data_IF_757640776264
#
_entry.id   IF_757640776264
#
_cell.length_a   1.000
_cell.length_b   1.000
_cell.length_c   1.000
_cell.angle_alpha   90.00
_cell.angle_beta   90.00
_cell.angle_gamma   90.00
#
_symmetry.space_group_name_H-M   'P 1'
#
loop_
_entity.id
_entity.type
_entity.pdbx_description
1 polymer ?
#
# COMPACT_ATOMS: atom_id res chain seq x y z
N UNK A 1 46.85 4.71 3.22
CA UNK A 1 45.93 4.97 2.52
C UNK A 1 45.04 3.60 2.01
N UNK A 2 45.51 2.83 2.25
CA UNK A 2 44.58 1.23 1.94
C UNK A 2 43.54 1.27 2.61
N UNK A 3 43.41 1.69 4.07
CA UNK A 3 42.73 1.68 5.01
C UNK A 3 41.10 1.99 4.59
N UNK A 4 41.25 2.80 3.85
CA UNK A 4 39.71 3.90 4.02
C UNK A 4 38.82 3.24 2.97
N UNK A 5 39.28 2.24 1.58
CA UNK A 5 38.26 1.60 0.95
C UNK A 5 37.34 0.09 1.44
N UNK A 6 37.81 -0.40 2.33
CA UNK A 6 37.40 -1.32 2.70
C UNK A 6 36.57 -1.12 3.65
N UNK A 7 36.72 -0.12 5.02
CA UNK A 7 36.32 0.69 5.82
C UNK A 7 34.86 1.66 5.19
N UNK A 8 35.02 1.93 4.74
CA UNK A 8 34.12 2.33 3.50
C UNK A 8 32.98 1.52 3.09
N UNK A 9 33.40 0.52 1.95
CA UNK A 9 32.49 -0.50 1.62
C UNK A 9 32.05 -1.47 2.42
N UNK A 10 32.39 -1.61 4.04
CA UNK A 10 31.74 -2.43 4.81
C UNK A 10 30.53 -1.01 5.48
N UNK A 11 30.80 -0.03 5.55
CA UNK A 11 29.98 1.13 5.72
C UNK A 11 28.73 0.96 4.69
N UNK A 12 28.94 0.99 3.88
CA UNK A 12 28.02 1.45 2.64
C UNK A 12 27.03 0.02 2.70
N UNK A 13 27.44 -1.22 2.76
CA UNK A 13 26.96 -2.32 2.95
C UNK A 13 25.99 -2.12 3.88
N UNK A 14 26.50 -2.34 5.62
CA UNK A 14 25.92 -2.09 6.45
C UNK A 14 24.18 -1.01 6.32
N UNK A 15 24.96 0.06 5.31
CA UNK A 15 23.63 1.36 5.26
C UNK A 15 22.93 0.71 4.53
N UNK A 16 23.31 -0.24 3.45
CA UNK A 16 22.31 -0.52 2.42
C UNK A 16 21.21 -1.80 3.38
N UNK A 17 22.00 -2.46 3.90
CA UNK A 17 20.96 -3.99 4.25
C UNK A 17 20.16 -3.25 5.26
N UNK A 18 20.54 -1.73 6.35
CA UNK A 18 19.55 -1.31 7.05
C UNK A 18 18.17 -1.04 6.28
N UNK A 19 18.80 -0.05 5.36
CA UNK A 19 17.41 0.75 4.30
C UNK A 19 16.54 -0.55 3.82
N UNK A 20 16.97 -1.57 3.36
CA UNK A 20 16.47 -3.26 2.23
C UNK A 20 15.71 -3.45 3.73
N UNK A 21 15.79 -3.51 5.16
CA UNK A 21 15.14 -3.75 6.53
C UNK A 21 13.75 -2.91 6.72
N UNK A 22 14.30 -1.60 7.19
CA UNK A 22 13.12 -0.09 6.50
C UNK A 22 12.65 -0.51 5.70
N UNK A 23 12.58 -0.27 4.77
CA UNK A 23 11.67 -0.66 3.44
C UNK A 23 10.92 -1.40 3.65
N UNK A 24 11.36 -3.13 3.86
CA UNK A 24 10.57 -4.04 4.07
C UNK A 24 9.77 -4.03 5.23
N UNK A 25 10.18 -3.78 6.18
CA UNK A 25 9.60 -3.28 7.29
C UNK A 25 8.11 -2.82 7.40
N UNK A 26 8.18 -1.25 6.52
CA UNK A 26 7.11 -0.45 6.09
C UNK A 26 6.52 -0.85 5.03
N UNK A 27 6.52 -1.66 4.16
CA UNK A 27 6.47 -2.53 2.89
C UNK A 27 5.08 -3.65 4.00
N UNK A 28 5.43 -4.31 4.92
CA UNK A 28 4.90 -4.98 5.82
C UNK A 28 3.99 -4.59 6.83
N UNK A 29 4.03 -3.10 7.16
CA UNK A 29 3.27 -2.32 7.91
C UNK A 29 2.41 -1.68 6.81
N UNK A 30 2.12 -1.08 5.58
CA UNK A 30 1.15 -1.07 4.88
C UNK A 30 0.57 -2.39 4.27
N UNK A 31 1.00 -3.28 3.66
CA UNK A 31 -0.08 -4.45 3.50
C UNK A 31 -0.53 -4.69 4.40
N UNK A 32 -0.03 -5.05 5.95
CA UNK A 32 -1.14 -5.28 6.89
C UNK A 32 -2.21 -4.34 7.53
N UNK A 33 -1.90 -3.44 7.38
CA UNK A 33 -3.02 -2.17 7.69
C UNK A 33 -3.92 -2.04 6.67
N UNK A 34 -3.90 -2.65 5.16
CA UNK A 34 -4.53 -2.45 4.02
C UNK A 34 -5.50 -4.12 4.24
N UNK A 35 -4.77 -4.97 4.74
CA UNK A 35 -5.52 -6.22 4.83
C UNK A 35 -6.37 -6.36 5.93
N UNK A 36 -6.25 -5.56 7.12
CA UNK A 36 -6.81 -5.39 8.10
C UNK A 36 -8.21 -4.47 7.83
N UNK A 37 -7.59 -3.50 7.31
CA UNK A 37 -8.93 -2.46 6.83
C UNK A 37 -10.21 -3.39 5.63
N UNK A 38 -9.78 -3.87 4.67
CA UNK A 38 -10.80 -4.79 4.18
C UNK A 38 -11.81 -5.97 4.99
N UNK A 39 -11.25 -6.68 5.84
CA UNK A 39 -11.78 -7.39 6.67
C UNK A 39 -11.93 -6.63 8.03
N UNK A 40 -12.02 -5.58 8.11
CA UNK A 40 -12.59 -4.75 9.29
C UNK A 40 -13.73 -5.18 10.11
N UNK A 41 -14.66 -5.10 9.42
CA UNK A 41 -16.13 -5.63 10.21
C UNK A 41 -16.07 -6.93 10.35
N UNK A 42 -14.90 -8.13 9.86
CA UNK A 42 -15.44 -9.39 10.44
C UNK A 42 -14.37 -9.60 11.57
N UNK A 43 -13.61 -8.76 12.39
CA UNK A 43 -12.65 -8.40 13.34
C UNK A 43 -13.26 -8.73 14.59
N UNK A 44 -13.05 -9.28 15.36
CA UNK A 44 -13.09 -9.69 17.20
C UNK A 44 -12.68 -7.98 17.72
N UNK A 45 -13.28 -7.66 18.52
CA UNK A 45 -13.11 -6.08 19.30
C UNK A 45 -11.76 -6.05 19.56
N UNK A 46 -11.77 -6.99 20.45
CA UNK A 46 -10.01 -7.22 20.57
C UNK A 46 -8.93 -6.36 19.33
N UNK A 47 -9.18 -7.52 18.68
CA UNK A 47 -8.48 -6.93 17.13
C UNK A 47 -8.43 -5.96 16.27
N UNK A 48 -9.53 -4.94 16.43
CA UNK A 48 -10.41 -3.87 16.21
C UNK A 48 -9.66 -3.14 16.92
N UNK A 49 -9.77 -3.05 18.49
CA UNK A 49 -8.84 -1.98 18.86
C UNK A 49 -7.20 -1.75 18.69
N UNK A 50 -6.64 -3.11 18.76
CA UNK A 50 -5.62 -2.96 18.27
C UNK A 50 -4.71 -2.16 16.81
N UNK A 51 -5.72 -3.02 15.88
CA UNK A 51 -6.17 -1.72 14.30
C UNK A 51 -6.27 -0.64 14.77
N UNK A 52 -7.01 0.28 15.70
CA UNK A 52 -7.40 1.47 15.95
C UNK A 52 -5.62 2.51 15.99
N UNK A 53 -5.73 1.51 17.19
CA UNK A 53 -4.47 1.70 17.92
C UNK A 53 -2.98 1.88 16.93
N UNK A 54 -2.73 0.95 16.04
CA UNK A 54 -1.99 1.13 14.97
C UNK A 54 -2.11 1.93 13.66
N UNK A 55 -3.42 2.50 14.08
CA UNK A 55 -3.49 3.27 12.62
C UNK A 55 -3.67 4.64 13.35
N UNK A 56 -3.57 5.26 14.42
CA UNK A 56 -2.95 6.25 15.29
C UNK A 56 -1.73 6.38 15.12
N UNK A 57 -0.55 5.84 14.78
CA UNK A 57 0.40 5.69 14.31
C UNK A 57 1.04 6.10 13.09
N UNK A 58 0.30 6.14 12.11
CA UNK A 58 0.14 6.98 10.96
C UNK A 58 0.33 8.77 11.09
N UNK A 59 1.37 9.40 11.22
CA UNK A 59 0.72 10.45 11.87
C UNK A 59 2.02 11.10 12.13
N UNK A 60 3.15 10.27 12.45
CA UNK A 60 4.28 11.25 13.40
C UNK A 60 4.72 12.38 13.10
N UNK A 61 5.21 12.58 11.57
CA UNK A 61 5.50 14.06 11.14
C UNK A 61 4.89 15.33 9.92
N UNK A 62 4.18 15.95 10.56
CA UNK A 62 3.70 16.77 9.54
C UNK A 62 4.59 16.75 8.38
N UNK A 63 4.04 17.29 6.78
CA UNK A 63 4.52 17.57 6.03
C UNK A 63 4.04 19.03 6.20
N UNK A 64 5.23 19.91 5.89
CA UNK A 64 5.26 21.63 5.45
C UNK A 64 4.30 21.86 3.99
N UNK A 65 4.15 22.99 4.17
CA UNK A 65 3.55 23.28 2.67
C UNK A 65 4.01 24.76 2.67
N UNK A 66 3.93 25.26 1.40
CA UNK A 66 3.94 26.47 0.82
C UNK A 66 3.13 26.53 -0.57
N UNK A 67 2.82 28.27 -0.73
CA UNK A 67 2.08 28.31 -1.78
C UNK A 67 3.42 28.74 -3.09
N UNK A 68 3.27 28.61 -3.88
CA UNK A 68 4.02 28.42 -5.22
C UNK A 68 3.01 29.32 -6.07
N UNK A 69 3.82 29.53 -7.07
CA UNK A 69 3.05 30.25 -8.82
C UNK A 69 3.33 29.24 -9.90
N UNK A 70 2.81 28.79 -10.47
CA UNK A 70 3.03 27.62 -11.05
C UNK A 70 2.03 28.26 -12.82
N UNK A 71 2.51 29.17 -13.29
CA UNK A 71 2.20 29.78 -14.52
C UNK A 71 0.86 30.78 -14.29
N UNK A 72 1.80 31.09 -13.37
CA UNK A 72 0.71 32.47 -12.76
C UNK A 72 -0.20 32.26 -12.26
N UNK A 73 -0.39 30.83 -11.53
CA UNK A 73 -1.57 30.05 -11.15
C UNK A 73 -1.00 29.34 -9.66
N UNK A 74 -1.53 30.15 -8.35
CA UNK A 74 -1.73 29.89 -6.73
C UNK A 74 -1.39 28.28 -6.78
N UNK A 75 0.01 28.00 -6.51
CA UNK A 75 -0.70 26.22 -5.99
C UNK A 75 0.46 25.96 -4.86
N UNK A 76 -0.25 24.93 -4.02
CA UNK A 76 0.10 24.23 -2.63
C UNK A 76 1.10 23.28 -3.04
N UNK A 77 2.61 23.33 -2.72
CA UNK A 77 3.79 23.03 -2.45
C UNK A 77 3.94 21.79 -1.27
N UNK A 78 3.90 21.46 -1.39
CA UNK A 78 4.27 20.30 0.07
C UNK A 78 5.77 19.64 0.07
N UNK A 79 6.00 19.81 1.19
CA UNK A 79 7.62 19.60 1.20
C UNK A 79 7.35 18.60 2.69
N UNK A 80 8.23 17.12 2.04
CA UNK A 80 8.33 16.41 2.78
C UNK A 80 9.83 16.19 3.54
N UNK A 81 9.78 15.22 4.91
CA UNK A 81 11.40 15.52 5.12
C UNK A 81 12.07 14.25 4.86
N UNK A 82 11.48 13.42 4.23
CA UNK A 82 11.71 12.16 4.17
C UNK A 82 10.69 11.90 2.78
N UNK A 83 10.89 10.65 2.08
CA UNK A 83 10.11 9.86 1.13
C UNK A 83 8.99 9.01 2.05
N UNK A 84 9.59 8.49 3.14
CA UNK A 84 8.60 7.93 3.84
C UNK A 84 7.43 8.19 4.46
N UNK A 85 7.72 9.86 5.02
CA UNK A 85 6.75 10.51 5.22
C UNK A 85 5.91 10.54 3.65
N UNK A 86 6.27 11.11 2.72
CA UNK A 86 5.43 11.16 1.66
C UNK A 86 4.63 10.11 1.30
N UNK A 87 5.20 8.77 1.34
CA UNK A 87 4.25 7.65 1.39
C UNK A 87 3.18 6.82 2.27
N UNK A 88 3.73 7.54 3.51
CA UNK A 88 2.49 7.55 4.45
C UNK A 88 1.73 8.43 4.38
N UNK A 89 1.70 9.70 4.00
CA UNK A 89 0.79 10.54 3.96
C UNK A 89 -0.69 9.74 2.76
N UNK A 90 0.39 9.79 1.62
CA UNK A 90 -0.19 9.38 0.21
C UNK A 90 -1.25 7.90 0.83
N UNK A 91 -1.20 6.99 1.07
CA UNK A 91 -1.55 5.72 1.81
C UNK A 91 -2.40 5.84 2.63
N UNK A 92 -2.42 7.07 3.19
CA UNK A 92 -3.50 7.49 4.46
C UNK A 92 -4.42 8.44 4.03
N UNK A 93 -3.78 8.77 2.61
CA UNK A 93 -5.44 9.39 1.54
C UNK A 93 -6.01 8.57 0.69
N UNK A 94 -5.29 7.39 0.10
CA UNK A 94 -5.60 6.46 -0.20
C UNK A 94 -7.03 5.47 0.63
N UNK A 95 -6.69 5.40 1.89
CA UNK A 95 -7.52 4.85 2.48
C UNK A 95 -8.80 5.73 3.64
N UNK A 96 -8.49 7.13 3.22
CA UNK A 96 -9.32 7.76 3.71
C UNK A 96 -10.23 8.54 2.49
N UNK A 97 -9.78 8.48 0.97
CA UNK A 97 -11.15 8.57 0.01
C UNK A 97 -11.97 7.53 -0.19
N UNK A 98 -13.01 8.34 -0.02
CA UNK A 98 -14.36 8.01 -0.33
C UNK A 98 -14.18 7.26 -1.48
N UNK A 99 -13.39 7.80 -2.23
CA UNK A 99 -13.64 7.37 -3.99
C UNK A 99 -12.84 6.38 -4.35
N UNK A 100 -11.32 6.19 -3.82
CA UNK A 100 -10.32 5.35 -3.78
C UNK A 100 -11.13 4.08 -3.44
N UNK A 101 -11.83 3.33 -3.85
CA UNK A 101 -12.46 2.07 -3.52
C UNK A 101 -10.88 0.80 -4.13
N UNK A 102 -10.68 0.77 -3.06
CA UNK A 102 -9.16 -0.29 -3.11
C UNK A 102 -9.66 -1.86 -2.77
N UNK A 103 -9.41 -2.78 -3.66
CA UNK A 103 -9.51 -4.07 -3.27
C UNK A 103 -8.42 -5.19 -3.99
N UNK A 104 -8.30 -6.62 -3.49
CA UNK A 104 -7.72 -7.31 -4.15
C UNK A 104 -8.86 -8.43 -4.97
N UNK A 105 -7.93 -8.37 -6.33
CA UNK A 105 -8.31 -8.75 -7.13
C UNK A 105 -9.01 -10.44 -7.27
N UNK A 106 -10.27 -10.71 -7.13
CA UNK A 106 -10.70 -12.08 -7.13
C UNK A 106 -9.79 -13.05 -7.84
N UNK A 107 -9.30 -12.68 -8.58
CA UNK A 107 -8.56 -14.16 -9.89
C UNK A 107 -6.97 -14.20 -9.17
N UNK A 108 -6.61 -13.19 -9.10
CA UNK A 108 -4.60 -12.90 -8.82
C UNK A 108 -4.17 -12.26 -7.36
N UNK A 109 -5.36 -11.96 -6.68
CA UNK A 109 -5.02 -11.41 -5.18
C UNK A 109 -4.53 -9.95 -5.47
N UNK A 110 -3.41 -9.36 -5.99
CA UNK A 110 -3.24 -8.16 -6.35
C UNK A 110 -4.44 -7.27 -5.91
N UNK A 111 -3.34 -6.14 -5.41
CA UNK A 111 -4.57 -4.72 -4.69
C UNK A 111 -4.48 -3.69 -6.06
N UNK A 112 -5.69 -3.48 -6.08
CA UNK A 112 -6.13 -2.82 -7.16
C UNK A 112 -7.13 -1.22 -6.71
N UNK A 113 -7.01 -0.43 -7.48
CA UNK A 113 -8.12 0.79 -7.35
C UNK A 113 -9.57 0.44 -8.28
N UNK A 114 -10.35 0.35 -7.73
CA UNK A 114 -11.77 -0.29 -8.96
C UNK A 114 -12.09 1.23 -9.22
N UNK A 115 -12.25 1.37 -10.10
CA UNK A 115 -12.89 2.45 -11.33
C UNK A 115 -14.34 2.48 -11.35
N UNK A 116 -14.91 1.51 -10.70
CA UNK A 116 -15.98 1.93 -10.42
C UNK A 116 -16.77 0.84 -9.54
N UNK A 117 -18.03 0.89 -8.47
CA UNK A 117 -18.35 0.03 -7.35
C UNK A 117 -19.16 -1.21 -8.43
N UNK A 118 -18.68 -2.06 -7.47
CA UNK A 118 -18.68 -3.95 -8.02
C UNK A 118 -17.40 -4.23 -8.88
N UNK A 119 -16.64 -3.15 -9.19
CA UNK A 119 -15.13 -3.87 -10.07
C UNK A 119 -14.41 -5.13 -8.82
N UNK A 120 -14.39 -6.09 -8.99
CA UNK A 120 -13.76 -6.93 -8.61
C UNK A 120 -12.71 -7.50 -8.95
N UNK A 121 -12.34 -7.41 -10.47
CA UNK A 121 -11.11 -7.47 -11.23
C UNK A 121 -10.47 -6.55 -11.48
N UNK A 122 -8.93 -6.49 -11.42
CA UNK A 122 -8.02 -5.34 -11.43
C UNK A 122 -7.54 -5.11 -13.18
N UNK A 123 -8.11 -6.22 -14.07
CA UNK A 123 -8.05 -6.34 -15.28
C UNK A 123 -8.91 -7.14 -15.96
N UNK A 124 -9.66 -6.88 -17.29
CA UNK A 124 -10.40 -7.36 -18.05
C UNK A 124 -9.64 -8.78 -18.52
N UNK A 125 -8.54 -9.13 -18.51
CA UNK A 125 -7.61 -10.90 -18.45
C UNK A 125 -7.98 -11.14 -17.61
N UNK A 126 -8.18 -10.54 -16.17
CA UNK A 126 -8.48 -11.39 -14.91
C UNK A 126 -9.84 -11.88 -14.78
N UNK A 127 -11.04 -10.99 -15.12
CA UNK A 127 -11.99 -11.45 -15.11
C UNK A 127 -12.33 -12.50 -16.22
N UNK A 128 -11.98 -12.26 -16.98
CA UNK A 128 -11.65 -13.65 -18.38
C UNK A 128 -11.39 -14.71 -18.04
N UNK A 129 -10.00 -15.23 -17.38
CA UNK A 129 -9.63 -15.83 -17.26
C UNK A 129 -10.54 -16.44 -15.35
N UNK A 130 -10.85 -16.21 -14.56
CA UNK A 130 -11.85 -16.25 -13.60
C UNK A 130 -12.82 -17.00 -14.18
N UNK A 131 -13.47 -16.33 -14.77
CA UNK A 131 -14.88 -17.06 -15.44
C UNK A 131 -14.96 -18.53 -16.26
N UNK A 132 -13.74 -18.04 -17.11
CA UNK A 132 -13.00 -19.69 -17.66
C UNK A 132 -13.07 -20.85 -16.65
N UNK A 133 -11.91 -20.58 -15.34
CA UNK A 133 -11.92 -21.31 -14.29
C UNK A 133 -13.47 -21.38 -13.74
N UNK A 134 -13.80 -20.57 -13.22
CA UNK A 134 -15.17 -20.48 -12.61
C UNK A 134 -16.15 -21.89 -13.62
N UNK A 135 -16.26 -21.98 -15.01
CA UNK A 135 -17.01 -22.68 -16.24
C UNK A 135 -16.38 -24.04 -15.60
N UNK A 136 -15.36 -24.40 -15.95
CA UNK A 136 -14.52 -25.58 -15.97
C UNK A 136 -14.58 -26.26 -14.97
N UNK A 137 -14.60 -25.48 -13.73
CA UNK A 137 -14.91 -26.35 -12.13
C UNK A 137 -16.65 -26.68 -12.11
N UNK A 138 -17.70 -25.99 -12.95
CA UNK A 138 -18.99 -26.69 -12.96
C UNK A 138 -19.16 -27.69 -13.83
N UNK A 139 -18.76 -28.14 -14.97
CA UNK A 139 -18.55 -29.07 -15.76
C UNK A 139 -18.22 -30.19 -14.79
N UNK A 140 -16.65 -29.83 -14.42
CA UNK A 140 -16.09 -31.15 -13.55
C UNK A 140 -17.14 -31.87 -12.40
N UNK A 141 -18.16 -31.10 -11.92
CA UNK A 141 -18.72 -31.10 -10.87
C UNK A 141 -20.66 -31.91 -11.44
N UNK A 142 -20.03 -31.71 -12.53
CA UNK A 142 -21.98 -32.49 -12.86
C UNK A 142 -21.23 -33.77 -14.25
N UNK A 143 -20.08 -33.77 -13.76
CA UNK A 143 -20.25 -35.19 -14.79
C UNK A 143 -19.28 -35.99 -13.42
N UNK A 144 -19.46 -36.38 -12.51
CA UNK A 144 -19.48 -36.94 -11.07
C UNK A 144 -20.80 -37.56 -10.50
#
# INVERSE_FOLDING_TARGET
>A
PLYSSAASDVYKRQRYDWLVKEFSDWAFTFTTSFLYYLDYDRLDEQTKNLYRQGMSAFGGISPTYHIALAENTPVIVWNFHSLLVMIQMCFSFMLTDSDCDMKLCKHCGRAFIASRKGNEFCSPKCKNQYNVYKTRAKKNKTDE
#
